data_IF_023379184299
#
_entry.id   IF_023379184299
#
_cell.length_a   1.000
_cell.length_b   1.000
_cell.length_c   1.000
_cell.angle_alpha   90.00
_cell.angle_beta   90.00
_cell.angle_gamma   90.00
#
_symmetry.space_group_name_H-M   'P 1'
#
loop_
_entity.id
_entity.type
_entity.pdbx_description
1 polymer ?
#
# COMPACT_ATOMS: atom_id res chain seq x y z
N UNK A 1 -11.70 -6.06 -8.36
CA UNK A 1 -10.23 -5.31 -8.29
C UNK A 1 -9.87 -5.24 -10.34
N UNK A 2 -10.75 -6.01 -10.90
CA UNK A 2 -10.45 -6.21 -12.30
C UNK A 2 -10.20 -4.31 -13.14
N UNK A 3 -10.99 -3.71 -12.28
CA UNK A 3 -11.25 -2.06 -12.65
C UNK A 3 -9.70 -1.47 -12.39
N UNK A 4 -9.59 -1.36 -10.99
CA UNK A 4 -8.40 -1.29 -10.66
C UNK A 4 -7.24 -1.93 -11.63
N UNK A 5 -6.99 -2.72 -11.92
CA UNK A 5 -5.97 -3.55 -12.34
C UNK A 5 -6.06 -2.57 -13.88
N UNK A 6 -6.82 -2.32 -14.73
CA UNK A 6 -7.40 -1.74 -15.78
C UNK A 6 -6.37 -0.39 -15.57
N UNK A 7 -6.93 -0.19 -14.74
CA UNK A 7 -6.62 1.78 -14.61
C UNK A 7 -4.84 1.41 -14.46
N UNK A 8 -4.90 0.75 -13.94
CA UNK A 8 -2.83 0.78 -13.43
C UNK A 8 -2.34 0.31 -15.18
N UNK A 9 -2.74 -0.25 -15.60
CA UNK A 9 -2.25 -0.99 -17.01
C UNK A 9 -2.42 0.41 -17.90
N UNK A 10 -3.37 1.00 -17.87
CA UNK A 10 -3.71 2.14 -18.50
C UNK A 10 -2.39 3.44 -18.19
N UNK A 11 -2.47 3.25 -16.75
CA UNK A 11 -1.33 4.56 -16.27
C UNK A 11 0.37 3.64 -16.95
N UNK A 12 0.52 2.59 -17.01
CA UNK A 12 1.20 2.06 -17.74
C UNK A 12 1.92 2.29 -18.90
N UNK A 13 0.77 2.52 -19.50
CA UNK A 13 0.92 2.66 -20.71
C UNK A 13 1.50 3.89 -21.59
N UNK A 14 1.04 4.83 -20.50
CA UNK A 14 1.63 6.54 -20.67
C UNK A 14 3.00 6.67 -21.10
N UNK A 15 3.87 8.08 -21.81
CA UNK A 15 5.01 7.85 -22.29
C UNK A 15 6.08 8.26 -21.27
N UNK A 16 5.24 8.99 -19.71
CA UNK A 16 6.16 8.73 -18.93
C UNK A 16 5.23 8.57 -17.94
N UNK A 17 5.06 7.33 -17.36
CA UNK A 17 4.15 6.72 -15.91
C UNK A 17 4.43 7.06 -14.57
N UNK A 18 5.54 7.10 -14.66
CA UNK A 18 6.07 7.99 -13.23
C UNK A 18 5.45 8.98 -13.18
N UNK A 19 5.45 10.51 -14.11
CA UNK A 19 5.15 11.61 -13.66
C UNK A 19 3.26 11.55 -13.34
N UNK A 20 2.81 10.48 -14.27
CA UNK A 20 0.87 10.38 -14.12
C UNK A 20 0.97 9.68 -13.12
N UNK A 21 1.97 8.39 -12.25
CA UNK A 21 2.17 8.11 -10.91
C UNK A 21 1.68 9.41 -9.69
N UNK A 22 2.47 10.14 -10.03
CA UNK A 22 2.69 11.52 -9.11
C UNK A 22 1.87 11.97 -9.13
N UNK A 23 1.06 12.54 -10.08
CA UNK A 23 -0.48 13.56 -10.48
C UNK A 23 -1.28 12.86 -9.72
N UNK A 24 -1.50 11.70 -9.94
CA UNK A 24 -2.68 10.88 -9.09
C UNK A 24 -2.59 10.98 -7.99
N UNK A 25 -1.50 10.51 -7.44
CA UNK A 25 -0.97 11.18 -5.57
C UNK A 25 -1.36 11.69 -5.03
N UNK A 26 -1.03 12.94 -5.84
CA UNK A 26 -1.38 14.54 -5.66
C UNK A 26 -2.76 14.73 -5.52
N UNK A 27 -3.75 14.02 -6.76
CA UNK A 27 -4.90 14.06 -6.48
C UNK A 27 -5.45 13.52 -5.85
N UNK A 28 -5.02 12.18 -4.92
CA UNK A 28 -5.61 11.62 -4.34
C UNK A 28 -5.36 12.07 -3.23
N UNK A 29 -4.43 12.86 -2.73
CA UNK A 29 -3.64 13.83 -0.86
C UNK A 29 -5.56 14.58 -1.33
N UNK A 30 -5.08 15.37 -2.59
CA UNK A 30 -6.36 16.61 -2.66
C UNK A 30 -7.76 16.35 -2.10
N UNK A 31 -8.09 15.28 -2.69
CA UNK A 31 -9.83 15.02 -2.52
C UNK A 31 -9.77 13.90 -1.95
N UNK A 32 -9.18 12.91 -1.63
CA UNK A 32 -8.97 12.52 0.47
C UNK A 32 -8.36 12.70 0.59
N UNK A 33 -8.63 13.88 1.87
CA UNK A 33 -8.16 14.25 3.17
C UNK A 33 -7.25 13.00 3.75
N UNK A 34 -6.97 12.32 3.26
CA UNK A 34 -6.18 10.61 4.11
C UNK A 34 -5.44 11.30 5.10
N UNK A 35 -6.44 11.42 6.34
CA UNK A 35 -6.14 11.98 7.83
C UNK A 35 -5.08 11.01 7.92
N UNK A 36 -3.80 11.19 8.16
CA UNK A 36 -2.60 10.47 8.68
C UNK A 36 -2.90 9.71 9.76
N UNK A 37 -3.18 8.31 9.38
CA UNK A 37 -4.18 7.34 10.35
C UNK A 37 -2.86 6.83 11.68
N UNK A 38 -3.72 7.65 12.72
CA UNK A 38 -2.92 7.29 14.08
C UNK A 38 -2.65 5.89 14.10
N UNK A 39 -2.99 4.81 12.71
CA UNK A 39 -2.94 3.30 12.91
C UNK A 39 -1.54 3.31 11.87
N UNK A 40 -0.97 4.68 11.27
CA UNK A 40 0.35 4.73 10.84
C UNK A 40 1.46 3.54 11.46
N UNK A 41 2.25 2.63 11.16
CA UNK A 41 2.90 1.96 11.86
C UNK A 41 4.27 2.71 11.75
N UNK A 42 4.67 3.11 10.74
CA UNK A 42 5.64 3.66 10.61
C UNK A 42 6.23 4.47 11.73
N UNK A 43 7.67 4.09 12.11
CA UNK A 43 8.34 4.51 13.36
C UNK A 43 7.83 4.21 14.55
N UNK A 44 6.76 3.37 14.54
CA UNK A 44 6.54 2.17 15.92
C UNK A 44 7.42 1.21 16.11
N UNK A 45 7.38 0.71 17.08
CA UNK A 45 7.73 -0.55 17.76
C UNK A 45 6.83 -1.27 17.80
N UNK A 46 6.86 -2.21 16.48
CA UNK A 46 5.83 -2.60 16.39
C UNK A 46 5.81 -4.45 17.05
N UNK A 47 7.16 -4.47 17.87
CA UNK A 47 7.46 -5.52 18.76
C UNK A 47 8.45 -6.49 17.91
N UNK A 48 8.21 -7.89 18.52
CA UNK A 48 8.81 -8.97 18.06
C UNK A 48 8.55 -8.95 16.37
N UNK A 49 9.39 -8.99 15.27
CA UNK A 49 8.74 -9.21 13.61
C UNK A 49 9.15 -10.89 13.75
N UNK A 50 9.81 -11.66 14.23
CA UNK A 50 9.79 -12.84 14.33
C UNK A 50 8.41 -13.67 15.22
N UNK A 51 8.21 -14.73 14.78
CA UNK A 51 6.96 -15.76 14.90
C UNK A 51 7.09 -15.79 16.74
N UNK A 52 6.33 -15.40 17.18
CA UNK A 52 5.95 -16.43 18.97
C UNK A 52 6.02 -17.87 18.34
N UNK A 53 6.33 -18.84 19.55
CA UNK A 53 6.27 -19.88 19.81
C UNK A 53 4.73 -20.53 19.85
N UNK A 54 3.63 -20.10 19.75
CA UNK A 54 2.68 -19.76 19.34
C UNK A 54 2.22 -19.87 17.64
N UNK A 55 2.65 -19.18 17.33
CA UNK A 55 2.83 -18.93 15.41
C UNK A 55 3.64 -20.01 14.52
N UNK A 56 4.51 -20.39 15.34
CA UNK A 56 5.47 -21.47 14.42
C UNK A 56 4.60 -22.98 14.67
N UNK A 57 3.48 -23.13 15.51
CA UNK A 57 3.36 -24.37 15.52
C UNK A 57 1.76 -24.44 14.62
N UNK A 58 1.71 -24.38 13.09
CA UNK A 58 0.80 -24.35 12.09
C UNK A 58 1.65 -24.79 10.61
N UNK A 59 3.01 -25.61 10.53
CA UNK A 59 3.49 -25.78 9.65
C UNK A 59 3.51 -27.51 9.62
N UNK A 60 2.59 -28.20 10.38
CA UNK A 60 2.14 -29.33 9.73
C UNK A 60 0.95 -29.67 9.81
N UNK A 61 0.58 -30.16 8.37
CA UNK A 61 -1.40 -30.11 8.32
C UNK A 61 -1.39 -30.59 6.96
#
# INVERSE_FOLDING_TARGET
MDVLLEFIKTILEHHNPTDKLKELAELIGDVFQLMPSGKHMVGRDLGRMEPTASLQCRTVG
#
